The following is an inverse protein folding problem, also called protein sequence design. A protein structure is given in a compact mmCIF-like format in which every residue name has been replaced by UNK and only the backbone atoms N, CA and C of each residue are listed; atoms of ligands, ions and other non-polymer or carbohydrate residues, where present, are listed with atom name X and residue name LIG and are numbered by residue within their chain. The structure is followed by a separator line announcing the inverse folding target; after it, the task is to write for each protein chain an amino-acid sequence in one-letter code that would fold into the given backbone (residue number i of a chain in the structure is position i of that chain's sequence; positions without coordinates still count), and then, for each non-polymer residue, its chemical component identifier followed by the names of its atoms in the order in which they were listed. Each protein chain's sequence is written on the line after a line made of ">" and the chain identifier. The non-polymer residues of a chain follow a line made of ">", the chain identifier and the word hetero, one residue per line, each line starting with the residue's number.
data_IF_986703036598
#
_entry.id   IF_986703036598
#
_cell.length_a   1.000
_cell.length_b   1.000
_cell.length_c   1.000
_cell.angle_alpha   90.00
_cell.angle_beta   90.00
_cell.angle_gamma   90.00
#
_symmetry.space_group_name_H-M   'P 1'
#
loop_
_entity.id
_entity.type
_entity.pdbx_description
1 polymer ?
#
# COMPACT_ATOMS: atom_id res chain seq x y z
N UNK A 1 -7.67 6.73 14.76
CA UNK A 1 -7.16 7.96 14.90
C UNK A 1 -8.64 9.52 15.62
N UNK A 2 -9.37 9.15 15.35
CA UNK A 2 -11.01 9.72 15.47
C UNK A 2 -10.57 9.77 17.04
N UNK A 3 -10.92 8.15 17.95
CA UNK A 3 -10.92 7.93 19.36
C UNK A 3 -9.50 8.65 20.21
N UNK A 4 -8.61 8.60 19.51
CA UNK A 4 -7.61 9.22 19.69
C UNK A 4 -7.69 11.19 19.81
N UNK A 5 -8.15 11.84 18.91
CA UNK A 5 -8.61 13.07 18.68
C UNK A 5 -9.38 13.26 20.14
N UNK A 6 -10.65 12.41 19.97
CA UNK A 6 -11.84 13.09 20.88
C UNK A 6 -10.79 12.64 22.40
N UNK A 7 -9.77 11.43 22.94
CA UNK A 7 -9.61 11.43 24.13
C UNK A 7 -8.20 12.58 24.73
N UNK A 8 -7.46 12.93 23.55
CA UNK A 8 -6.26 14.25 23.50
C UNK A 8 -6.89 15.47 23.65
N UNK A 9 -8.00 15.79 22.99
CA UNK A 9 -8.58 16.86 22.65
C UNK A 9 -7.40 18.23 22.34
N UNK A 10 -6.18 17.68 21.27
CA UNK A 10 -5.52 18.64 20.77
C UNK A 10 -6.06 20.33 20.67
N UNK A 11 -5.36 21.19 21.07
CA UNK A 11 -6.12 22.42 20.09
C UNK A 11 -5.64 22.77 18.41
N UNK A 12 -6.66 22.86 17.84
CA UNK A 12 -6.23 23.44 16.61
C UNK A 12 -5.50 24.72 16.58
N UNK A 13 -4.26 24.92 15.94
CA UNK A 13 -3.45 26.28 16.16
C UNK A 13 -4.02 26.71 14.74
N UNK A 14 -4.23 26.15 13.81
CA UNK A 14 -5.11 27.48 12.73
C UNK A 14 -6.53 27.04 12.23
N UNK A 15 -6.86 27.22 11.09
CA UNK A 15 -8.04 26.80 10.29
C UNK A 15 -7.88 25.70 10.10
N UNK A 16 -6.58 25.15 9.09
CA UNK A 16 -6.96 24.12 8.70
C UNK A 16 -6.89 23.05 9.66
N UNK A 17 -6.11 22.71 10.24
CA UNK A 17 -6.18 21.70 11.26
C UNK A 17 -7.15 21.99 12.13
N UNK A 18 -7.90 22.60 12.44
CA UNK A 18 -9.25 23.13 12.73
C UNK A 18 -10.50 22.14 12.08
N UNK A 19 -10.21 22.50 11.01
CA UNK A 19 -11.45 21.46 9.74
C UNK A 19 -10.57 19.86 9.58
N UNK A 20 -9.59 20.02 9.93
CA UNK A 20 -8.94 18.62 9.63
C UNK A 20 -9.24 17.89 10.75
N UNK A 21 -9.17 18.14 12.17
CA UNK A 21 -9.42 17.72 12.73
C UNK A 21 -11.46 17.21 13.14
N UNK A 22 -12.10 18.73 12.62
CA UNK A 22 -13.64 18.68 12.16
C UNK A 22 -13.87 17.04 11.37
N UNK A 23 -13.34 17.31 10.39
CA UNK A 23 -13.89 15.82 9.42
C UNK A 23 -12.96 15.01 10.22
N UNK A 24 -11.63 14.39 10.80
CA UNK A 24 -11.83 13.56 11.05
C UNK A 24 -12.20 12.64 12.62
N UNK A 25 -13.25 13.36 12.78
CA UNK A 25 -14.55 13.63 14.17
C UNK A 25 -15.53 12.89 13.44
N UNK A 26 -15.89 12.93 12.51
CA UNK A 26 -17.08 13.16 11.45
C UNK A 26 -18.46 14.78 12.20
N UNK A 27 -17.64 15.18 12.72
CA UNK A 27 -18.33 16.56 13.08
C UNK A 27 -18.93 17.39 11.83
N UNK A 28 -20.44 18.14 12.19
CA UNK A 28 -21.11 18.92 11.03
C UNK A 28 -20.03 20.23 10.59
N UNK A 29 -20.17 20.56 9.61
CA UNK A 29 -19.21 21.68 9.18
C UNK A 29 -19.37 23.27 9.81
N UNK A 30 -20.66 23.44 10.49
CA UNK A 30 -20.77 24.43 11.47
C UNK A 30 -20.38 23.94 12.87
N UNK A 31 -19.90 23.60 13.28
CA UNK A 31 -18.70 22.81 14.32
C UNK A 31 -17.48 23.39 13.90
N UNK A 32 -17.33 23.72 12.64
CA UNK A 32 -15.93 23.44 12.80
C UNK A 32 -15.33 25.12 12.86
N UNK A 33 -16.27 26.15 12.73
CA UNK A 33 -16.16 27.31 12.79
C UNK A 33 -14.67 28.11 13.74
N UNK A 34 -13.85 28.92 13.41
CA UNK A 34 -14.12 29.72 12.35
C UNK A 34 -13.73 29.32 11.02
N UNK A 35 -13.25 27.85 10.98
CA UNK A 35 -13.07 26.64 9.80
C UNK A 35 -13.88 26.81 8.88
N UNK A 36 -13.84 26.83 7.96
CA UNK A 36 -14.67 25.50 6.15
C UNK A 36 -14.10 25.08 6.18
N UNK A 37 -15.13 24.32 5.05
CA UNK A 37 -14.54 23.22 4.35
C UNK A 37 -13.69 23.89 3.18
N UNK A 38 -13.11 24.55 2.68
CA UNK A 38 -12.27 25.58 2.22
C UNK A 38 -11.01 25.35 2.78
N UNK A 39 -10.64 25.82 4.24
CA UNK A 39 -9.40 25.59 4.90
C UNK A 39 -9.19 23.79 5.14
N UNK A 40 -9.74 22.70 4.51
CA UNK A 40 -9.55 21.68 4.56
C UNK A 40 -8.11 21.08 3.94
N UNK A 41 -7.10 20.74 4.13
CA UNK A 41 -6.01 20.27 3.78
C UNK A 41 -6.06 19.79 2.47
N UNK A 42 -5.22 20.35 1.61
CA UNK A 42 -5.53 19.93 0.05
C UNK A 42 -5.46 17.97 -0.11
N UNK A 43 -4.64 17.42 0.39
CA UNK A 43 -5.02 15.63 0.34
C UNK A 43 -6.30 14.98 0.73
N UNK A 44 -6.93 16.14 1.75
CA UNK A 44 -8.15 15.51 2.14
C UNK A 44 -9.05 15.61 1.38
N UNK A 45 -9.04 16.99 0.74
CA UNK A 45 -10.03 17.74 -0.29
C UNK A 45 -10.05 16.58 -1.34
N UNK A 46 -8.96 16.53 -1.93
CA UNK A 46 -8.70 15.38 -3.21
C UNK A 46 -9.42 14.40 -3.04
N UNK A 47 -8.75 13.69 -1.54
CA UNK A 47 -9.62 12.28 -0.61
C UNK A 47 -11.25 12.12 -0.78
N UNK A 48 -11.74 13.13 -0.48
CA UNK A 48 -13.02 13.55 -0.70
C UNK A 48 -13.53 13.50 -2.05
N UNK A 49 -12.79 14.27 -2.84
CA UNK A 49 -13.49 14.61 -4.28
C UNK A 49 -13.46 12.98 -4.83
N UNK A 50 -12.20 12.15 -4.54
CA UNK A 50 -11.98 10.94 -4.83
C UNK A 50 -13.10 9.99 -4.76
N UNK A 51 -13.81 10.53 -3.23
CA UNK A 51 -14.74 9.14 -3.09
C UNK A 51 -16.15 9.58 -3.24
N UNK A 52 -16.62 10.99 -4.02
CA UNK A 52 -17.81 11.53 -4.32
C UNK A 52 -17.84 11.68 -6.08
N UNK A 53 -16.63 11.13 -6.51
CA UNK A 53 -16.60 10.87 -8.29
C UNK A 53 -17.15 10.18 -8.52
N UNK A 54 -18.14 10.88 -9.51
CA UNK A 54 -18.99 10.18 -10.30
C UNK A 54 -18.64 8.96 -11.35
N UNK A 55 -17.62 9.28 -12.23
CA UNK A 55 -16.42 8.24 -13.05
C UNK A 55 -15.44 7.93 -12.55
N UNK A 56 -14.98 6.60 -13.74
CA UNK A 56 -13.45 6.68 -13.02
C UNK A 56 -12.48 7.26 -13.42
N UNK A 57 -12.50 7.90 -14.60
CA UNK A 57 -11.54 8.88 -15.35
C UNK A 57 -11.66 10.04 -14.03
N UNK A 58 -12.86 10.67 -13.52
CA UNK A 58 -11.86 11.16 -12.62
C UNK A 58 -11.03 10.86 -11.25
N UNK A 59 -11.72 9.87 -10.95
CA UNK A 59 -10.71 9.27 -10.02
C UNK A 59 -9.27 9.23 -10.37
N UNK A 60 -9.46 8.33 -11.81
CA UNK A 60 -7.98 8.47 -12.29
C UNK A 60 -7.26 9.87 -12.35
N UNK A 61 -7.67 10.47 -12.98
CA UNK A 61 -7.47 11.93 -12.87
C UNK A 61 -6.80 12.92 -11.31
N UNK A 62 -7.42 12.41 -10.54
CA UNK A 62 -7.03 12.47 -9.20
C UNK A 62 -5.89 12.26 -8.60
N UNK A 63 -5.99 10.91 -9.31
CA UNK A 63 -4.44 10.03 -8.69
C UNK A 63 -3.45 10.46 -9.25
N UNK A 64 -3.77 10.86 -10.53
CA UNK A 64 -2.09 10.88 -11.50
C UNK A 64 -2.15 13.01 -11.24
N UNK A 65 -3.09 13.64 -11.01
CA UNK A 65 -2.59 14.74 -11.03
C UNK A 65 -2.79 15.47 -12.35
N UNK A 66 -3.04 17.01 -12.59
CA UNK A 66 -2.83 17.77 -13.83
C UNK A 66 -2.15 19.34 -13.66
N UNK A 67 -1.79 19.98 -14.76
CA UNK A 67 -1.33 21.29 -14.67
C UNK A 67 -2.32 22.10 -13.37
N UNK A 68 -1.68 22.98 -12.24
CA UNK A 68 -2.04 23.22 -11.36
C UNK A 68 -2.95 22.64 -10.20
N UNK A 69 -2.78 21.01 -10.18
CA UNK A 69 -3.06 20.19 -9.72
C UNK A 69 -2.56 18.93 -8.93
N UNK A 70 -1.95 19.21 -7.80
CA UNK A 70 -1.42 17.90 -7.46
C UNK A 70 -1.95 16.66 -7.21
N UNK A 71 -0.66 15.67 -7.14
CA UNK A 71 -2.09 14.06 -7.40
C UNK A 71 -2.33 13.64 -5.86
N UNK A 72 -4.11 13.15 -6.05
CA UNK A 72 -3.84 12.57 -4.47
C UNK A 72 -2.62 11.74 -4.19
N UNK A 73 -2.11 11.76 -2.56
CA UNK A 73 -1.34 11.02 -2.25
C UNK A 73 -1.93 10.19 -0.57
N UNK A 74 -2.67 9.46 -0.74
CA UNK A 74 -3.40 8.18 -0.07
C UNK A 74 -2.96 7.06 -0.02
N UNK A 75 -3.28 6.69 1.36
CA UNK A 75 -2.86 5.38 1.06
C UNK A 75 -3.98 4.46 0.82
N UNK A 76 -4.02 3.51 0.16
CA UNK A 76 -4.57 2.46 -0.99
C UNK A 76 -5.53 2.05 -0.12
N UNK A 77 -5.59 1.48 1.23
CA UNK A 77 -7.28 1.43 1.45
C UNK A 77 -8.19 2.11 2.15
N UNK A 78 -7.77 3.24 2.55
CA UNK A 78 -8.60 4.99 1.95
C UNK A 78 -9.52 5.22 0.17
N UNK A 79 -9.31 4.30 -0.50
CA UNK A 79 -9.38 4.50 -1.89
C UNK A 79 -10.19 3.41 -2.26
N UNK A 80 -9.94 1.81 -1.70
CA UNK A 80 -10.29 1.12 -1.77
C UNK A 80 -11.96 0.46 -2.22
N UNK A 81 -12.80 1.55 -1.24
CA UNK A 81 -14.45 0.95 -0.52
C UNK A 81 -15.10 1.75 -1.95
N UNK A 82 -14.35 2.84 -2.76
CA UNK A 82 -14.70 3.69 -3.66
C UNK A 82 -14.53 3.25 -4.84
N UNK A 83 -13.52 2.82 -5.10
CA UNK A 83 -12.69 2.41 -6.59
C UNK A 83 -13.92 1.61 -7.28
N UNK A 84 -14.00 2.49 -8.69
CA UNK A 84 -14.98 2.20 -9.77
C UNK A 84 -15.08 1.04 -10.00
N UNK A 85 -13.53 0.67 -10.63
CA UNK A 85 -13.32 -0.48 -11.08
C UNK A 85 -11.57 -0.66 -11.27
N UNK A 86 -11.08 -1.93 -12.44
CA UNK A 86 -9.84 -2.30 -12.22
C UNK A 86 -8.75 -1.24 -12.93
N UNK A 87 -9.83 -0.35 -13.88
CA UNK A 87 -8.52 0.82 -14.29
C UNK A 87 -8.47 2.24 -13.20
N UNK A 88 -9.24 2.18 -11.94
CA UNK A 88 -9.13 2.71 -10.98
C UNK A 88 -8.17 2.14 -10.22
N UNK A 89 -8.39 0.77 -10.04
CA UNK A 89 -7.03 -0.06 -9.00
C UNK A 89 -6.41 -0.58 -9.88
N UNK A 90 -5.69 -0.50 -10.91
CA UNK A 90 -4.53 0.17 -11.55
C UNK A 90 -3.81 1.27 -11.40
N UNK A 91 -4.82 2.47 -11.26
CA UNK A 91 -4.20 3.62 -10.87
C UNK A 91 -3.87 3.72 -9.13
N UNK A 92 -4.59 2.67 -8.79
CA UNK A 92 -4.14 2.94 -7.01
C UNK A 92 -2.84 1.97 -7.08
N UNK A 93 -2.98 0.77 -7.96
CA UNK A 93 -1.69 -0.02 -8.19
C UNK A 93 -0.07 0.83 -8.19
N UNK A 94 -0.26 1.79 -9.21
CA UNK A 94 1.09 3.05 -9.62
C UNK A 94 1.45 3.70 -8.45
N UNK A 95 0.22 4.10 -7.44
CA UNK A 95 0.92 5.29 -6.33
C UNK A 95 1.02 4.32 -4.84
N UNK A 96 0.99 3.07 -5.14
CA UNK A 96 1.51 2.02 -4.09
C UNK A 96 3.30 2.42 -3.78
N UNK A 97 3.44 2.13 -2.59
CA UNK A 97 4.62 1.95 -2.09
C UNK A 97 4.91 1.20 -2.40
N UNK A 98 6.65 0.28 -1.98
CA UNK A 98 6.89 -1.17 -2.68
C UNK A 98 6.59 -1.88 -1.74
N UNK A 99 6.47 -1.55 -0.18
CA UNK A 99 5.61 -2.46 0.83
C UNK A 99 4.22 -3.11 0.70
N UNK A 100 2.89 -2.23 0.22
CA UNK A 100 1.90 -1.73 -0.22
C UNK A 100 1.85 -2.33 -1.22
N UNK A 101 2.24 -2.82 -2.39
CA UNK A 101 2.61 -3.00 -3.46
C UNK A 101 2.40 -5.11 -3.36
N UNK A 102 3.41 -5.21 -2.87
CA UNK A 102 3.91 -6.46 -2.39
C UNK A 102 3.07 -6.88 -1.34
N UNK A 103 2.18 -6.80 -0.32
CA UNK A 103 1.33 -6.91 0.56
C UNK A 103 -0.07 -6.98 -0.27
N UNK A 104 -0.52 -6.18 -1.04
CA UNK A 104 -1.54 -6.33 -1.72
C UNK A 104 -1.85 -6.91 -3.32
N UNK A 105 -1.12 -8.06 -3.67
CA UNK A 105 -0.90 -8.67 -5.18
C UNK A 105 -2.27 -9.30 -5.22
N UNK A 106 -2.64 -10.08 -4.32
CA UNK A 106 -3.67 -10.91 -4.69
C UNK A 106 -5.24 -10.36 -4.05
N UNK A 107 -5.15 -8.77 -3.81
CA UNK A 107 -6.42 -8.01 -3.70
C UNK A 107 -6.38 -7.58 -5.24
N UNK A 108 -5.17 -7.06 -5.73
CA UNK A 108 -4.90 -6.37 -7.20
C UNK A 108 -5.55 -7.58 -8.50
N UNK A 109 -5.38 -8.86 -7.76
CA UNK A 109 -5.65 -9.78 -8.42
C UNK A 109 -7.61 -9.85 -8.52
N UNK A 110 -7.34 -10.04 -7.75
CA UNK A 110 -8.92 -9.85 -7.18
C UNK A 110 -10.09 -8.84 -7.95
N UNK A 111 -9.74 -7.77 -8.00
CA UNK A 111 -10.05 -6.45 -8.95
C UNK A 111 -9.66 -6.36 -10.53
N UNK A 112 -9.11 -7.73 -11.04
CA UNK A 112 -8.64 -7.45 -12.47
C UNK A 112 -8.04 -6.89 -12.93
N UNK A 113 -6.81 -6.39 -12.21
CA UNK A 113 -5.39 -4.91 -12.13
C UNK A 113 -4.48 -6.17 -13.01
N UNK A 114 -4.53 -7.16 -13.04
CA UNK A 114 -3.38 -7.94 -13.58
C UNK A 114 -4.16 -8.59 -15.23
N UNK A 115 -5.60 -8.70 -15.63
CA UNK A 115 -5.71 -8.48 -16.76
C UNK A 115 -5.17 -7.47 -17.99
N UNK A 116 -4.66 -6.26 -17.42
CA UNK A 116 -3.19 -5.46 -17.92
C UNK A 116 -2.17 -6.32 -18.14
N UNK A 117 -1.32 -7.35 -19.39
CA UNK A 117 -0.67 -7.00 -19.64
C UNK A 117 1.23 -6.26 -18.99
N UNK A 118 0.86 -4.80 -19.41
CA UNK A 118 1.47 -3.43 -19.66
C UNK A 118 1.83 -3.45 -18.02
N UNK A 119 0.02 -3.74 -17.37
CA UNK A 119 0.40 -3.75 -15.78
C UNK A 119 1.17 -4.86 -14.91
N UNK A 120 1.03 -5.52 -15.49
CA UNK A 120 1.95 -7.22 -15.16
C UNK A 120 3.32 -7.03 -14.73
N UNK A 121 3.88 -6.19 -16.88
CA UNK A 121 5.20 -5.87 -16.58
C UNK A 121 5.60 -4.65 -15.15
N UNK A 122 4.55 -3.64 -15.36
CA UNK A 122 5.14 -2.50 -14.63
C UNK A 122 5.61 -3.00 -12.93
N UNK A 123 4.41 -3.84 -12.92
CA UNK A 123 4.32 -4.37 -11.03
C UNK A 123 5.83 -5.25 -11.45
N UNK A 124 5.85 -6.36 -12.02
CA UNK A 124 7.23 -7.20 -12.06
C UNK A 124 8.28 -6.67 -12.10
N UNK A 125 8.50 -5.33 -12.59
CA UNK A 125 9.99 -4.19 -13.06
C UNK A 125 9.98 -3.90 -11.27
N UNK A 126 9.09 -3.17 -10.35
CA UNK A 126 8.81 -2.59 -9.19
C UNK A 126 9.26 -3.43 -8.33
N UNK A 127 8.82 -4.45 -8.43
CA UNK A 127 9.18 -5.54 -7.20
C UNK A 127 10.52 -6.01 -6.85
N UNK A 128 11.04 -6.12 -8.49
CA UNK A 128 12.38 -6.82 -8.72
C UNK A 128 13.21 -5.36 -8.84
N UNK A 129 13.35 -4.29 -8.28
CA UNK A 129 13.98 -2.88 -8.70
C UNK A 129 14.92 -2.88 -6.96
N UNK A 130 16.05 -2.92 -7.76
CA UNK A 130 17.37 -3.64 -6.66
C UNK A 130 17.15 -2.43 -5.92
N UNK A 131 17.36 -1.17 -6.02
CA UNK A 131 17.14 0.37 -5.46
C UNK A 131 16.46 0.40 -4.56
N UNK A 132 15.14 -0.16 -4.87
CA UNK A 132 14.15 0.08 -3.61
C UNK A 132 13.87 -0.85 -3.00
N UNK A 133 14.47 -2.42 -3.36
CA UNK A 133 15.07 -3.46 -2.64
C UNK A 133 15.26 -3.07 -1.21
N UNK A 134 17.00 -2.74 -1.60
CA UNK A 134 17.65 -2.30 -1.10
C UNK A 134 17.39 -1.02 0.24
N UNK A 135 16.97 -0.05 -0.46
CA UNK A 135 16.15 1.17 -0.02
C UNK A 135 14.97 1.35 1.42
N UNK A 136 14.27 0.47 1.12
CA UNK A 136 13.51 -0.49 1.82
C UNK A 136 13.75 -1.29 2.93
N UNK A 137 14.91 -1.91 3.36
CA UNK A 137 15.35 -2.50 4.10
C UNK A 137 14.24 -4.25 4.98
N UNK A 138 13.54 -4.21 3.85
CA UNK A 138 12.79 -5.49 4.21
C UNK A 138 13.89 -6.67 3.82
N UNK A 139 13.49 -7.98 4.67
CA UNK A 139 14.07 -8.79 4.84
C UNK A 139 13.66 -9.64 3.87
N UNK A 140 15.05 -10.50 3.40
CA UNK A 140 14.45 -11.82 2.27
C UNK A 140 13.08 -12.31 2.67
N UNK A 141 13.14 -13.00 3.62
CA UNK A 141 11.96 -13.86 4.20
C UNK A 141 10.55 -13.13 3.87
N UNK A 142 10.42 -12.08 4.03
CA UNK A 142 9.16 -11.28 3.65
C UNK A 142 8.89 -10.94 2.03
N UNK A 143 9.97 -11.25 1.36
CA UNK A 143 9.52 -11.37 -0.20
C UNK A 143 9.27 -13.01 -0.50
N UNK A 144 10.16 -13.95 -0.06
CA UNK A 144 9.61 -14.86 0.21
C UNK A 144 8.36 -15.48 0.67
N UNK A 145 8.07 -14.93 1.66
CA UNK A 145 6.70 -14.87 1.63
C UNK A 145 5.50 -14.51 1.34
N UNK A 146 6.01 -13.65 0.92
CA UNK A 146 4.89 -13.28 -0.40
C UNK A 146 4.71 -14.29 -1.95
N UNK A 147 5.90 -14.56 -2.34
CA UNK A 147 6.01 -15.60 -2.68
C UNK A 147 5.21 -16.62 -2.66
N UNK A 148 5.16 -17.17 -1.59
CA UNK A 148 4.79 -18.14 -1.10
C UNK A 148 3.03 -17.98 -0.95
N UNK A 149 2.50 -17.10 -0.56
CA UNK A 149 1.09 -16.47 -0.44
C UNK A 149 0.70 -15.68 -1.58
N UNK A 150 0.93 -15.91 -2.55
CA UNK A 150 0.54 -15.54 -3.87
C UNK A 150 -0.19 -16.15 -3.90
N UNK A 151 -1.70 -16.03 -4.94
CA UNK A 151 -2.84 -17.07 -5.17
C UNK A 151 -1.78 -17.39 -6.76
N UNK A 152 -2.38 -18.74 -7.06
CA UNK A 152 -2.26 -19.48 -8.31
C UNK A 152 -2.52 -18.69 -9.76
N UNK A 153 -3.33 -17.72 -9.74
CA UNK A 153 -3.75 -17.03 -10.55
C UNK A 153 -3.09 -15.42 -10.63
N UNK A 154 -1.65 -15.38 -9.87
CA UNK A 154 -0.79 -14.32 -10.02
C UNK A 154 0.02 -14.57 -10.99
N UNK A 155 -0.03 -13.94 -12.19
CA UNK A 155 1.09 -13.99 -13.25
C UNK A 155 2.39 -14.25 -12.63
N UNK A 156 2.64 -15.36 -13.67
CA UNK A 156 4.05 -15.94 -13.65
C UNK A 156 5.55 -14.41 -13.42
N UNK A 157 5.72 -14.00 -14.32
CA UNK A 157 6.16 -12.87 -13.88
C UNK A 157 6.28 -11.86 -12.69
N UNK A 158 4.66 -11.31 -11.98
CA UNK A 158 5.23 -10.98 -10.75
C UNK A 158 5.61 -12.49 -9.54
N UNK A 159 5.73 -13.34 -9.72
CA UNK A 159 5.58 -14.79 -8.69
C UNK A 159 7.73 -15.28 -9.10
N UNK A 160 8.05 -14.57 -10.48
CA UNK A 160 8.97 -14.87 -10.63
C UNK A 160 10.21 -13.21 -10.03
N UNK A 161 9.51 -12.38 -10.34
CA UNK A 161 9.69 -10.85 -9.96
C UNK A 161 10.03 -11.01 -8.69
N UNK A 162 9.02 -11.66 -7.76
CA UNK A 162 9.26 -11.87 -5.60
C UNK A 162 10.13 -12.80 -5.67
N UNK A 163 10.42 -13.97 -6.48
CA UNK A 163 11.62 -14.86 -5.96
C UNK A 163 13.31 -13.90 -6.35
N UNK A 164 13.00 -13.35 -7.17
CA UNK A 164 14.06 -12.31 -7.51
C UNK A 164 14.28 -11.66 -6.70
N UNK A 165 13.57 -10.66 -5.96
CA UNK A 165 13.91 -10.03 -4.85
C UNK A 165 14.23 -10.02 -3.83
N UNK A 166 13.59 -11.66 -3.38
CA UNK A 166 13.84 -12.71 -2.18
C UNK A 166 15.78 -12.73 -1.60
N UNK A 167 16.48 -12.84 -3.22
CA UNK A 167 17.73 -13.21 -3.86
C UNK A 167 18.30 -12.52 -3.81
N UNK A 168 17.73 -10.36 -4.53
CA UNK A 168 18.34 -9.63 -4.18
C UNK A 168 18.52 -9.02 -2.72
N UNK A 169 17.03 -9.46 -1.86
CA UNK A 169 17.37 -8.96 -0.62
C UNK A 169 18.43 -9.70 0.48
N UNK A 170 19.02 -10.82 -0.03
CA UNK A 170 19.87 -11.71 0.60
C UNK A 170 21.51 -10.79 0.25
N UNK A 171 21.68 -9.95 -0.57
CA UNK A 171 22.72 -9.32 -0.42
C UNK A 171 22.55 -8.41 0.77
N UNK A 172 21.90 -8.11 1.28
CA UNK A 172 21.67 -7.45 2.65
C UNK A 172 22.25 -7.67 3.69
N UNK A 173 22.53 -9.25 3.67
CA UNK A 173 23.08 -10.21 4.71
C UNK A 173 24.53 -10.26 4.69
N UNK A 174 25.30 -9.93 5.84
CA UNK A 174 27.00 -10.35 5.55
C UNK A 174 27.13 -11.49 5.31
N UNK A 175 28.42 -11.77 4.11
CA UNK A 175 29.06 -12.95 4.36
C UNK A 175 29.47 -13.79 5.30
N UNK A 176 29.52 -14.76 4.83
CA UNK A 176 30.16 -15.28 6.24
C UNK A 176 31.39 -16.22 6.31
N UNK A 177 32.71 -16.08 6.41
CA UNK A 177 34.24 -16.28 6.08
C UNK A 177 34.36 -17.65 6.54
N UNK A 178 34.68 -18.14 5.14
CA UNK A 178 35.41 -19.62 5.29
C UNK A 178 34.40 -20.48 5.21
N UNK A 179 34.50 -22.30 5.37
CA UNK A 179 33.94 -23.12 4.64
C UNK A 179 32.54 -23.05 6.03
N UNK A 180 31.25 -22.94 5.20
CA UNK A 180 30.16 -23.33 6.01
C UNK A 180 29.52 -24.60 5.54
N UNK A 181 29.13 -24.82 7.19
CA UNK A 181 28.40 -26.65 7.41
C UNK A 181 26.73 -25.84 7.54
N UNK A 182 26.08 -26.50 6.88
CA UNK A 182 24.39 -26.07 7.11
C UNK A 182 23.80 -27.39 7.90
N UNK A 183 23.45 -27.36 8.81
CA UNK A 183 22.94 -27.96 9.62
C UNK A 183 21.41 -27.74 10.00
N UNK A 184 20.45 -28.61 8.94
CA UNK A 184 18.84 -28.14 8.94
C UNK A 184 17.98 -28.81 10.04
N UNK A 185 17.58 -28.58 10.94
CA UNK A 185 16.52 -29.37 11.44
C UNK A 185 15.43 -29.79 11.17
N UNK A 186 15.10 -30.51 11.06
CA UNK A 186 13.54 -31.61 9.79
C UNK A 186 12.65 -32.13 10.83
N UNK A 187 13.01 -32.10 12.37
CA UNK A 187 12.51 -32.54 13.06
C UNK A 187 10.99 -32.36 13.17
N UNK A 188 9.81 -32.58 13.87
CA UNK A 188 8.20 -32.39 13.45
C UNK A 188 8.20 -31.05 14.32
N UNK A 189 8.80 -30.35 15.31
CA UNK A 189 8.86 -29.31 15.71
C UNK A 189 8.63 -28.31 14.67
N UNK A 190 9.87 -28.29 13.67
CA UNK A 190 9.86 -27.53 12.63
C UNK A 190 9.06 -27.02 11.72
N UNK A 191 7.63 -27.96 12.24
CA UNK A 191 6.34 -27.33 11.45
C UNK A 191 5.90 -26.30 12.12
N UNK A 192 6.50 -25.85 13.09
CA UNK A 192 5.70 -25.07 13.67
C UNK A 192 5.93 -23.58 13.44
N UNK A 193 4.95 -22.95 13.29
CA UNK A 193 4.86 -21.32 12.48
C UNK A 193 5.57 -20.78 13.84
N UNK A 194 6.59 -19.64 12.83
CA UNK A 194 7.70 -18.94 13.47
C UNK A 194 6.93 -17.50 13.64
N UNK A 195 5.98 -17.43 13.11
CA UNK A 195 5.41 -15.70 13.96
C UNK A 195 3.89 -15.77 14.07
N UNK A 196 3.88 -16.82 15.06
CA UNK A 196 2.49 -17.34 15.37
C UNK A 196 1.74 -18.13 14.12
N UNK A 197 0.59 -18.96 14.96
CA UNK A 197 -1.16 -18.89 14.18
C UNK A 197 -1.83 -17.95 13.72
N UNK A 198 -1.62 -17.83 12.76
CA UNK A 198 -3.26 -16.81 11.77
C UNK A 198 -4.15 -17.68 11.64
N UNK A 199 -5.18 -17.73 11.91
CA UNK A 199 -6.56 -18.67 11.90
C UNK A 199 -6.64 -18.27 10.33
N UNK A 200 -7.30 -19.27 9.78
CA UNK A 200 -7.72 -18.88 8.53
C UNK A 200 -9.32 -18.45 9.04
N UNK A 201 -9.32 -16.97 8.11
CA UNK A 201 -10.79 -16.18 7.91
C UNK A 201 -10.83 -16.37 6.96
#
# INVERSE_FOLDING_TARGET
>A
LRDILRMARPTPTDNSRRALFGWLTDKEQPKWAPAAEIDLPEQVSLLVAFRTAETFEQQVALLQGDEGRPALRARWDLLADTAKCPQVWSAIAKSMGPQALRMNLNTLQRHGVFQDTALVRYVAVRLADEYEIRRSRQFPYQYFAAYMNVSDEIPHAIKASLHKAAEIACGNVPELPGPVVIGLDVSGSMQSAVRGFRGRG
#
